data_IF_987918151803
#
_entry.id   IF_987918151803
#
_cell.length_a   1.000
_cell.length_b   1.000
_cell.length_c   1.000
_cell.angle_alpha   90.00
_cell.angle_beta   90.00
_cell.angle_gamma   90.00
#
_symmetry.space_group_name_H-M   'P 1'
#
loop_
_entity.id
_entity.type
_entity.pdbx_description
1 polymer ?
#
# COMPACT_ATOMS: atom_id res chain seq x y z
N UNK A 1 13.85 6.41 7.28
CA UNK A 1 14.15 5.36 6.95
C UNK A 1 13.54 5.83 5.28
N UNK A 2 15.09 5.86 4.86
CA UNK A 2 15.29 6.73 3.09
C UNK A 2 14.12 5.68 2.48
N UNK A 3 13.67 6.82 1.50
CA UNK A 3 12.22 6.49 0.21
C UNK A 3 12.59 5.31 -0.36
N UNK A 4 13.89 5.40 -1.09
CA UNK A 4 14.18 4.44 -1.70
C UNK A 4 13.95 2.70 -1.44
N UNK A 5 14.67 2.90 0.39
CA UNK A 5 14.57 1.97 0.80
C UNK A 5 13.64 1.09 1.28
N UNK A 6 12.43 2.23 1.61
CA UNK A 6 10.79 1.49 2.16
C UNK A 6 10.36 1.25 0.89
N UNK A 7 9.99 1.76 -0.26
CA UNK A 7 9.78 1.23 -1.86
C UNK A 7 10.52 0.53 -2.08
N UNK A 8 11.69 -0.02 -2.31
CA UNK A 8 12.48 -1.39 -2.71
C UNK A 8 11.59 -2.57 -1.91
N UNK A 9 11.65 -2.11 -0.38
CA UNK A 9 10.97 -3.26 0.70
C UNK A 9 9.81 -3.91 0.02
N UNK A 10 9.03 -2.45 -0.19
CA UNK A 10 7.21 -2.45 -0.30
C UNK A 10 7.02 -3.64 -1.31
N UNK A 11 8.08 -3.32 -2.74
CA UNK A 11 8.08 -3.63 -3.95
C UNK A 11 8.78 -5.19 -3.53
N UNK A 12 9.65 -5.69 -3.09
CA UNK A 12 9.72 -6.77 -2.41
C UNK A 12 8.28 -8.05 -1.83
N UNK A 13 7.83 -6.99 -1.34
CA UNK A 13 6.66 -8.08 -0.40
C UNK A 13 5.65 -8.04 -1.94
N UNK A 14 5.54 -7.58 -2.46
CA UNK A 14 4.52 -7.47 -3.72
C UNK A 14 4.49 -8.25 -4.81
N UNK A 15 6.44 -8.82 -4.63
CA UNK A 15 6.99 -9.71 -5.83
C UNK A 15 6.82 -10.80 -5.03
N UNK A 16 6.27 -11.32 -3.49
CA UNK A 16 5.89 -12.46 -3.46
C UNK A 16 4.73 -13.12 -3.56
N UNK A 17 3.88 -12.23 -4.48
CA UNK A 17 2.77 -12.84 -4.68
C UNK A 17 2.08 -12.65 -3.55
N UNK A 18 0.35 -13.93 -3.52
CA UNK A 18 -0.08 -14.17 -2.95
C UNK A 18 -0.04 -15.38 -1.93
N UNK A 19 0.18 -15.03 -0.97
CA UNK A 19 0.49 -16.60 -0.31
C UNK A 19 -0.91 -16.38 0.70
N UNK A 20 -2.05 -16.30 0.91
CA UNK A 20 -3.15 -16.28 1.82
C UNK A 20 -3.13 -14.94 2.98
N UNK A 21 -4.01 -15.09 3.66
CA UNK A 21 -4.24 -14.14 4.91
C UNK A 21 -3.15 -13.90 6.02
N UNK A 22 -2.91 -12.90 6.77
CA UNK A 22 -3.86 -12.13 6.68
C UNK A 22 -2.77 -11.35 5.29
N UNK A 23 -3.89 -10.37 4.88
CA UNK A 23 -3.53 -9.81 3.26
C UNK A 23 -3.45 -7.87 3.48
N UNK A 24 -2.88 -7.43 2.78
CA UNK A 24 -2.81 -6.14 2.23
C UNK A 24 -2.71 -5.73 1.33
N UNK A 25 -3.93 -4.53 0.83
CA UNK A 25 -3.66 -4.49 -1.01
C UNK A 25 -3.47 -2.38 -1.01
N UNK A 26 -2.82 -2.40 -2.03
CA UNK A 26 -2.64 -0.88 -1.66
C UNK A 26 -2.99 -0.60 -2.84
N UNK A 27 -3.68 0.53 -2.41
CA UNK A 27 -4.86 1.04 -3.72
C UNK A 27 -4.55 2.86 -3.78
N UNK A 28 -3.75 2.91 -5.39
CA UNK A 28 -3.26 4.51 -5.44
C UNK A 28 -4.09 5.11 -6.32
N UNK A 29 -4.77 6.44 -5.45
CA UNK A 29 -5.53 6.92 -6.19
C UNK A 29 -5.41 8.69 -6.62
N UNK A 30 -5.59 9.37 -7.78
CA UNK A 30 -5.24 10.76 -7.74
C UNK A 30 -6.42 11.48 -8.91
N UNK A 31 -6.21 12.80 -9.25
CA UNK A 31 -6.75 13.70 -10.51
C UNK A 31 -6.32 13.07 -11.54
N UNK A 32 -4.83 12.79 -11.90
CA UNK A 32 -4.71 12.22 -13.06
C UNK A 32 -4.04 10.55 -12.70
N UNK A 33 -3.92 10.13 -13.84
CA UNK A 33 -3.15 8.34 -13.96
C UNK A 33 -1.63 8.45 -13.50
N UNK A 34 -1.19 10.03 -13.65
CA UNK A 34 0.38 10.20 -13.36
C UNK A 34 0.65 10.81 -11.58
N UNK A 35 -0.23 11.13 -11.49
CA UNK A 35 -0.20 11.58 -9.69
C UNK A 35 -0.99 11.05 -8.96
N UNK A 36 -0.23 10.07 -8.17
CA UNK A 36 -1.27 9.20 -6.91
C UNK A 36 -1.03 10.25 -5.92
N UNK A 37 -2.48 11.04 -5.40
CA UNK A 37 -2.16 12.01 -4.20
C UNK A 37 -3.29 11.20 -2.85
N UNK A 38 -3.92 10.31 -3.28
CA UNK A 38 -4.32 9.42 -2.04
C UNK A 38 -3.66 7.38 -2.47
N UNK A 39 -3.30 7.15 -1.30
CA UNK A 39 -2.91 5.47 -0.85
C UNK A 39 -4.07 5.27 -0.38
N UNK A 40 -4.97 4.12 -0.37
CA UNK A 40 -5.83 3.26 0.54
C UNK A 40 -5.38 2.08 0.61
N UNK A 41 -4.92 2.00 2.44
CA UNK A 41 -4.34 0.66 2.55
C UNK A 41 -5.32 -0.43 3.35
N UNK A 42 -5.44 -1.61 2.48
CA UNK A 42 -6.64 -2.48 2.97
C UNK A 42 -6.09 -3.39 3.72
N UNK A 43 -6.96 -3.94 4.73
CA UNK A 43 -6.15 -5.02 5.48
C UNK A 43 -7.31 -5.77 5.44
N UNK A 44 -7.27 -6.89 5.10
CA UNK A 44 -8.39 -8.51 5.31
C UNK A 44 -7.64 -9.52 6.54
N UNK A 45 -7.95 -9.88 7.49
CA UNK A 45 -7.68 -11.00 8.31
C UNK A 45 -7.77 -12.26 8.25
N UNK A 46 -8.72 -12.83 7.29
CA UNK A 46 -8.95 -14.30 7.33
C UNK A 46 -10.23 -14.05 5.87
N UNK A 47 -10.34 -14.94 5.31
CA UNK A 47 -10.82 -15.49 4.14
C UNK A 47 -12.09 -14.87 5.10
N UNK A 48 -13.32 -14.06 3.88
CA UNK A 48 -14.91 -13.48 4.21
C UNK A 48 -14.75 -12.11 5.78
N UNK A 49 -13.98 -12.34 5.76
CA UNK A 49 -13.39 -11.10 7.39
C UNK A 49 -13.91 -9.75 6.20
N UNK A 50 -14.44 -8.70 6.76
CA UNK A 50 -14.53 -7.03 6.55
C UNK A 50 -13.07 -6.74 6.20
N UNK A 51 -13.28 -5.83 5.60
CA UNK A 51 -12.22 -4.95 5.22
C UNK A 51 -11.68 -4.49 5.44
N UNK A 52 -10.86 -4.14 6.62
CA UNK A 52 -10.16 -2.88 7.24
C UNK A 52 -9.60 -1.61 6.52
N UNK A 53 -9.82 -0.57 6.23
CA UNK A 53 -9.44 0.51 5.30
C UNK A 53 -8.79 1.52 6.03
N UNK A 54 -7.53 2.25 5.20
CA UNK A 54 -6.96 3.28 5.88
C UNK A 54 -6.61 3.99 4.86
N UNK A 55 -6.92 5.57 4.76
CA UNK A 55 -6.27 6.41 3.70
C UNK A 55 -5.26 7.20 4.27
N UNK A 56 -4.32 7.49 3.30
CA UNK A 56 -3.51 8.52 3.50
C UNK A 56 -3.50 9.73 2.48
N UNK A 57 -3.20 11.05 2.25
CA UNK A 57 -3.33 11.77 1.46
C UNK A 57 -2.24 12.75 1.34
N UNK A 58 -1.87 12.84 0.08
CA UNK A 58 -0.77 14.21 -0.30
C UNK A 58 -0.87 15.29 -0.98
N UNK A 59 -0.48 16.63 -1.18
CA UNK A 59 -0.62 17.53 -1.95
C UNK A 59 0.09 17.30 -3.88
N UNK A 60 1.28 16.40 -3.19
CA UNK A 60 1.76 15.90 -4.42
C UNK A 60 1.83 14.61 -4.52
N UNK A 61 2.99 13.64 -5.27
CA UNK A 61 2.52 12.44 -5.55
C UNK A 61 3.49 11.62 -4.20
N UNK A 62 2.14 10.98 -3.45
CA UNK A 62 2.37 10.08 -2.17
C UNK A 62 3.14 9.13 -2.17
N UNK A 63 3.60 8.28 -3.26
CA UNK A 63 4.50 7.43 -3.62
C UNK A 63 5.98 8.28 -3.20
N UNK A 64 6.28 9.59 -3.17
CA UNK A 64 7.73 10.18 -2.99
C UNK A 64 7.34 10.44 -1.41
N UNK A 65 6.36 10.80 -0.94
CA UNK A 65 6.63 10.93 0.65
C UNK A 65 7.23 9.75 1.23
N UNK A 66 8.17 10.47 1.92
CA UNK A 66 9.16 9.04 2.59
C UNK A 66 8.37 8.30 4.35
N UNK A 67 7.61 9.72 4.80
CA UNK A 67 6.79 9.17 5.63
C UNK A 67 5.83 8.39 5.47
N UNK A 68 5.22 8.69 4.22
CA UNK A 68 3.98 7.49 4.06
C UNK A 68 4.52 6.07 3.65
N UNK A 69 5.80 6.45 2.53
CA UNK A 69 6.18 5.02 2.89
C UNK A 69 6.59 4.22 3.74
N UNK A 70 7.09 4.88 4.97
CA UNK A 70 8.04 4.45 5.62
C UNK A 70 6.80 3.94 6.85
N UNK A 71 5.68 4.64 6.42
CA UNK A 71 4.59 3.80 7.53
C UNK A 71 4.22 2.85 6.62
N UNK A 72 3.58 2.77 5.64
CA UNK A 72 2.81 1.18 5.04
C UNK A 72 3.59 0.51 5.19
N UNK A 73 4.93 0.08 5.12
CA UNK A 73 5.86 -0.57 5.64
C UNK A 73 5.97 -1.04 6.55
N UNK A 74 5.72 -0.26 8.07
CA UNK A 74 5.44 -0.50 9.38
C UNK A 74 4.05 -0.86 9.46
N UNK A 75 3.01 -1.15 8.73
CA UNK A 75 1.62 -1.26 8.85
C UNK A 75 2.00 -2.81 7.73
N UNK A 76 2.55 -3.05 7.31
CA UNK A 76 2.47 -4.80 6.78
C UNK A 76 3.58 -5.63 7.63
N UNK A 77 4.40 -4.85 8.15
CA UNK A 77 5.40 -5.25 9.18
C UNK A 77 4.95 -6.00 10.56
N UNK A 78 4.09 -5.12 11.36
CA UNK A 78 2.89 -5.54 12.13
C UNK A 78 1.96 -6.30 11.63
N UNK A 79 1.29 -5.77 10.92
CA UNK A 79 0.02 -6.88 10.45
C UNK A 79 0.40 -8.53 10.31
N UNK A 80 1.51 -8.47 10.38
CA UNK A 80 2.37 -9.85 9.65
C UNK A 80 1.28 -10.29 8.45
N UNK A 81 1.73 -9.30 7.85
CA UNK A 81 0.76 -9.51 6.25
C UNK A 81 1.64 -11.17 5.51
N UNK A 82 0.58 -12.04 5.51
CA UNK A 82 1.32 -13.34 4.18
C UNK A 82 1.34 -12.51 3.13
N UNK A 83 0.66 -11.88 2.48
CA UNK A 83 0.00 -10.95 0.83
C UNK A 83 0.03 -9.35 0.80
N UNK A 84 1.06 -9.63 0.44
CA UNK A 84 0.56 -7.76 -0.18
C UNK A 84 0.16 -7.42 -1.40
N UNK A 85 -0.50 -7.03 -2.17
CA UNK A 85 -1.14 -7.09 -3.24
C UNK A 85 -0.92 -5.09 -3.17
N UNK A 86 -0.85 -4.81 -4.85
CA UNK A 86 0.07 -3.38 -5.08
C UNK A 86 -1.70 -3.73 -6.41
N UNK A 87 -2.89 -2.57 -6.73
CA UNK A 87 -3.02 -2.39 -7.04
C UNK A 87 -2.38 -1.51 -8.23
N UNK A 88 -2.42 -1.99 -9.96
CA UNK A 88 -1.63 -1.84 -10.97
C UNK A 88 -2.06 -0.06 -11.31
N UNK A 89 -1.09 1.21 -11.15
CA UNK A 89 -1.44 2.37 -11.87
C UNK A 89 -2.30 3.37 -10.80
N UNK A 90 -2.88 3.98 -11.23
CA UNK A 90 -3.34 5.09 -10.49
C UNK A 90 -5.11 5.22 -10.80
N UNK A 91 -6.02 5.21 -10.01
CA UNK A 91 -7.35 5.32 -10.32
C UNK A 91 -8.09 6.75 -10.31
N UNK A 92 -8.69 7.46 -11.33
CA UNK A 92 -8.96 8.56 -10.94
C UNK A 92 -10.08 9.15 -10.00
N UNK A 93 -9.98 9.71 -9.27
CA UNK A 93 -11.20 10.25 -7.89
C UNK A 93 -12.16 11.15 -9.24
#
# INVERSE_FOLDING_TARGET
MNLDKAKKRIAKQVKKGVNGYPQITLAYHGETKECATVVSVQFILSEGDCVQEERFSCETDIRESELVQTTILKIIERANANSVIEVPGVATL
#
